data_IF_198100164899
#
_entry.id   IF_198100164899
#
_cell.length_a   1.000
_cell.length_b   1.000
_cell.length_c   1.000
_cell.angle_alpha   90.00
_cell.angle_beta   90.00
_cell.angle_gamma   90.00
#
_symmetry.space_group_name_H-M   'P 1'
#
loop_
_entity.id
_entity.type
_entity.pdbx_description
1 polymer ?
#
# COMPACT_ATOMS: atom_id res chain seq x y z
N UNK A 1 -4.77 -0.04 6.07
CA UNK A 1 -3.55 -0.87 7.17
C UNK A 1 -4.04 -0.98 8.34
N UNK A 2 -4.24 -2.01 9.19
CA UNK A 2 -5.01 -2.12 10.81
C UNK A 2 -3.52 -2.20 11.58
N UNK A 3 -3.24 -1.71 12.77
CA UNK A 3 -1.95 -1.87 13.34
C UNK A 3 -2.62 -2.25 14.72
N UNK A 4 -2.07 -3.78 15.11
CA UNK A 4 -2.78 -4.34 15.80
C UNK A 4 -1.79 -4.46 17.23
N UNK A 5 -0.57 -4.40 16.90
CA UNK A 5 0.06 -4.20 17.83
C UNK A 5 1.85 -3.73 17.60
N UNK A 6 2.71 -3.88 18.53
CA UNK A 6 4.54 -3.08 17.93
C UNK A 6 5.06 -4.08 16.79
N UNK A 7 4.59 -5.54 16.60
CA UNK A 7 5.44 -6.25 14.88
C UNK A 7 4.90 -5.73 13.79
N UNK A 8 3.50 -5.15 14.10
CA UNK A 8 3.39 -4.19 12.76
C UNK A 8 3.65 -3.15 12.93
N UNK A 9 4.24 -2.23 13.53
CA UNK A 9 5.12 -1.01 13.94
C UNK A 9 6.62 -1.63 13.29
N UNK A 10 7.19 -2.33 13.87
CA UNK A 10 8.58 -2.98 13.33
C UNK A 10 8.66 -2.96 11.76
N UNK A 11 7.71 -3.59 10.89
CA UNK A 11 7.33 -3.57 9.21
C UNK A 11 7.12 -2.75 8.78
N UNK A 12 6.22 -1.39 9.56
CA UNK A 12 6.26 -0.38 9.04
C UNK A 12 7.56 0.11 8.87
N UNK A 13 8.49 0.35 9.90
CA UNK A 13 9.73 0.82 10.09
C UNK A 13 10.80 0.28 9.02
N UNK A 14 11.16 -1.01 8.80
CA UNK A 14 11.72 -1.94 8.02
C UNK A 14 11.66 -1.54 6.20
N UNK A 15 10.29 -1.02 6.32
CA UNK A 15 9.95 -0.74 5.03
C UNK A 15 9.96 0.44 4.58
N UNK A 16 9.82 1.54 5.38
CA UNK A 16 9.70 2.50 5.13
C UNK A 16 11.76 3.12 5.42
N UNK A 17 12.19 2.73 6.04
CA UNK A 17 14.04 2.46 5.92
C UNK A 17 14.77 2.21 4.09
N UNK A 18 13.78 1.62 3.74
CA UNK A 18 14.28 0.84 2.13
C UNK A 18 13.56 2.42 1.39
N UNK A 19 12.84 3.25 1.80
CA UNK A 19 12.40 4.52 1.37
C UNK A 19 13.27 5.86 2.02
N UNK A 20 13.81 6.48 1.17
CA UNK A 20 14.63 7.65 1.41
C UNK A 20 13.95 8.59 2.28
N UNK A 21 14.74 8.31 3.28
CA UNK A 21 14.34 9.36 4.82
C UNK A 21 13.78 11.09 4.31
N UNK A 22 12.88 11.27 4.28
CA UNK A 22 12.25 12.48 3.72
C UNK A 22 10.88 13.24 4.80
N UNK A 23 11.12 12.77 6.02
CA UNK A 23 10.35 13.26 7.18
C UNK A 23 8.61 12.91 6.43
N UNK A 24 8.21 12.64 5.90
CA UNK A 24 7.01 12.10 5.02
C UNK A 24 6.18 11.84 5.96
N UNK A 25 4.86 12.08 5.86
CA UNK A 25 3.93 11.53 6.67
C UNK A 25 3.01 10.35 6.12
N UNK A 26 2.21 9.25 6.53
CA UNK A 26 1.50 8.33 5.85
C UNK A 26 0.51 8.70 6.29
N UNK A 27 -0.73 8.32 5.56
CA UNK A 27 -2.22 7.85 5.83
C UNK A 27 -2.21 6.32 6.27
N UNK A 28 -2.83 6.08 7.75
CA UNK A 28 -2.88 5.04 8.44
C UNK A 28 -4.87 4.55 7.87
N UNK A 29 -4.95 3.66 8.28
CA UNK A 29 -6.68 3.38 8.54
C UNK A 29 -7.91 3.79 9.79
N UNK A 30 -6.58 4.13 10.46
CA UNK A 30 -7.40 4.95 11.40
C UNK A 30 -8.01 6.04 11.68
N UNK A 31 -9.34 6.05 11.97
CA UNK A 31 -9.99 7.43 11.95
C UNK A 31 -11.31 7.82 13.24
N UNK A 32 -11.61 9.04 13.70
CA UNK A 32 -12.05 9.07 14.78
C UNK A 32 -12.79 10.59 14.88
N UNK A 33 -13.47 10.57 15.72
CA UNK A 33 -13.86 11.93 16.55
C UNK A 33 -12.98 12.56 17.71
N UNK A 34 -12.29 13.40 17.61
CA UNK A 34 -11.55 13.67 18.57
C UNK A 34 -12.16 14.47 19.42
N UNK A 35 -13.54 14.73 19.45
CA UNK A 35 -14.31 15.66 20.52
C UNK A 35 -15.09 14.36 21.64
N UNK A 36 -15.13 13.16 20.71
CA UNK A 36 -16.04 12.09 21.43
C UNK A 36 -14.94 11.21 21.88
N UNK A 37 -13.59 11.61 21.89
CA UNK A 37 -12.28 10.97 21.53
C UNK A 37 -12.63 9.00 21.40
N UNK A 38 -13.36 8.80 19.95
CA UNK A 38 -13.75 7.81 19.65
C UNK A 38 -13.04 7.37 18.50
N UNK A 39 -12.14 6.33 18.59
CA UNK A 39 -11.50 6.10 17.11
C UNK A 39 -11.75 4.69 16.95
N UNK A 40 -11.83 4.17 15.40
CA UNK A 40 -12.09 2.80 14.92
C UNK A 40 -11.38 2.62 13.79
N UNK A 41 -11.07 1.19 13.87
CA UNK A 41 -10.81 0.75 12.86
C UNK A 41 -11.30 0.60 11.56
N UNK A 42 -10.81 0.69 10.01
CA UNK A 42 -12.33 0.70 9.10
C UNK A 42 -12.32 -0.52 8.96
N UNK A 43 -12.06 -2.14 9.28
CA UNK A 43 -12.69 -3.64 9.64
C UNK A 43 -13.14 -3.50 10.77
N UNK A 44 -13.96 -2.46 11.37
CA UNK A 44 -14.43 -2.52 12.92
C UNK A 44 -13.55 -3.61 14.15
N UNK A 45 -12.07 -3.23 13.92
CA UNK A 45 -11.38 -4.29 14.67
C UNK A 45 -11.24 -3.00 15.70
N UNK A 46 -11.12 -3.68 17.23
CA UNK A 46 -10.88 -3.05 18.25
C UNK A 46 -9.66 -2.22 18.16
N UNK A 47 -9.69 -1.09 19.06
CA UNK A 47 -8.57 0.08 19.09
C UNK A 47 -7.70 -0.59 20.26
N UNK A 48 -7.15 -1.26 20.63
CA UNK A 48 -6.28 -1.56 21.71
C UNK A 48 -4.67 -1.44 22.06
N UNK A 49 -4.46 -1.22 20.88
CA UNK A 49 -2.90 -0.90 20.39
C UNK A 49 -2.93 0.90 20.36
N UNK A 50 -2.27 1.57 20.67
CA UNK A 50 -1.32 3.15 20.46
C UNK A 50 -0.69 3.62 20.20
N UNK A 51 0.00 4.43 19.45
CA UNK A 51 0.95 4.68 19.59
C UNK A 51 1.13 6.09 18.90
N UNK A 52 0.03 7.01 19.31
CA UNK A 52 0.23 8.30 19.38
C UNK A 52 1.37 8.89 19.54
N UNK A 53 1.41 10.37 18.81
CA UNK A 53 2.81 11.64 19.44
C UNK A 53 2.29 12.09 20.87
N UNK A 54 2.86 12.35 21.59
CA UNK A 54 2.77 13.71 22.72
C UNK A 54 1.96 14.51 21.99
N UNK A 55 0.81 14.97 23.05
CA UNK A 55 0.30 16.00 22.37
C UNK A 55 -1.39 15.21 21.75
N UNK A 56 -1.09 14.15 21.24
CA UNK A 56 -2.30 13.54 20.74
C UNK A 56 -3.15 12.32 20.97
N UNK A 57 -4.54 12.14 20.62
CA UNK A 57 -4.85 12.84 19.45
C UNK A 57 -5.20 14.67 20.13
N UNK A 58 -5.06 15.64 19.05
CA UNK A 58 -4.95 16.44 19.49
C UNK A 58 -6.38 17.28 20.35
N UNK A 59 -6.35 18.78 19.97
CA UNK A 59 -7.49 20.02 20.63
C UNK A 59 -8.61 19.73 19.31
N UNK A 60 -8.65 19.50 17.70
CA UNK A 60 -8.94 19.91 17.04
C UNK A 60 -10.44 18.70 17.16
N UNK A 61 -11.76 19.68 17.58
CA UNK A 61 -12.75 19.59 17.07
C UNK A 61 -13.01 18.46 15.78
N UNK A 62 -13.93 17.57 15.69
CA UNK A 62 -14.72 16.94 14.69
C UNK A 62 -14.11 15.44 14.29
N UNK A 63 -14.47 15.18 13.07
CA UNK A 63 -13.58 13.98 12.94
C UNK A 63 -12.40 14.01 11.72
N UNK A 64 -12.03 13.42 12.53
CA UNK A 64 -9.97 13.63 11.75
C UNK A 64 -9.46 11.82 11.56
N UNK A 65 -8.69 12.19 10.92
CA UNK A 65 -8.08 11.19 9.84
C UNK A 65 -6.59 10.70 10.67
N UNK A 66 -5.89 9.84 10.79
CA UNK A 66 -4.97 9.44 11.36
C UNK A 66 -3.54 9.02 10.31
N UNK A 67 -2.44 9.63 10.54
CA UNK A 67 -1.31 9.95 10.26
C UNK A 67 0.07 8.96 10.67
N UNK A 68 0.81 8.61 10.35
CA UNK A 68 1.99 7.95 10.91
C UNK A 68 3.24 8.83 10.61
N UNK A 69 4.60 9.59 11.09
CA UNK A 69 5.26 10.27 11.10
C UNK A 69 6.67 8.68 10.82
N UNK A 70 7.25 8.98 9.69
CA UNK A 70 7.92 8.52 8.79
C UNK A 70 9.27 8.12 9.69
N UNK A 71 9.59 9.47 10.71
CA UNK A 71 10.59 9.02 11.27
C UNK A 71 10.87 8.47 12.85
N UNK A 72 9.55 8.47 13.31
CA UNK A 72 9.54 7.88 15.13
C UNK A 72 8.41 6.93 15.02
N UNK A 73 7.64 7.12 13.60
CA UNK A 73 6.24 5.74 13.21
C UNK A 73 5.17 6.10 14.40
N UNK A 74 4.97 7.68 14.80
CA UNK A 74 4.21 8.12 16.29
C UNK A 74 2.76 8.79 15.35
N UNK A 75 2.01 8.65 15.56
CA UNK A 75 0.38 8.68 15.21
C UNK A 75 0.19 9.83 15.66
N UNK A 76 -0.60 10.64 14.34
CA UNK A 76 -0.82 11.88 14.93
C UNK A 76 -2.72 12.16 13.69
N UNK A 77 -3.18 12.68 14.38
CA UNK A 77 -4.86 13.32 14.09
C UNK A 77 -4.35 14.46 12.65
N UNK A 78 -5.00 14.69 11.58
CA UNK A 78 -4.93 15.34 10.75
C UNK A 78 -6.37 15.99 10.05
N UNK A 79 -6.58 16.58 9.46
CA UNK A 79 -7.73 16.79 8.41
C UNK A 79 -7.75 16.15 7.18
N UNK A 80 -8.87 15.12 7.15
CA UNK A 80 -8.96 14.36 6.28
C UNK A 80 -8.87 14.49 4.53
N UNK A 81 -8.92 15.64 4.57
CA UNK A 81 -8.83 16.63 3.23
C UNK A 81 -7.41 16.89 2.87
N UNK A 82 -6.22 16.57 3.97
CA UNK A 82 -5.14 16.52 3.33
C UNK A 82 -4.43 15.37 2.68
N UNK A 83 -3.52 15.73 1.47
CA UNK A 83 -2.74 15.12 0.52
C UNK A 83 -1.51 14.31 1.06
N UNK A 84 -1.60 13.13 1.65
CA UNK A 84 -0.29 12.45 2.29
C UNK A 84 -0.30 10.94 1.49
N UNK A 85 0.75 10.61 1.37
CA UNK A 85 0.98 9.19 1.09
C UNK A 85 0.25 8.23 1.49
N UNK A 86 -0.44 6.85 1.48
CA UNK A 86 -1.16 5.96 2.45
C UNK A 86 -0.42 4.59 2.49
N UNK A 87 0.08 4.10 3.55
CA UNK A 87 0.25 2.54 4.11
C UNK A 87 -1.08 1.59 3.68
N UNK A 88 -0.77 0.29 2.62
CA UNK A 88 -2.01 -0.73 2.38
C UNK A 88 -1.18 -1.75 3.18
N UNK A 89 -2.18 -2.68 3.13
CA UNK A 89 -1.84 -4.21 3.53
C UNK A 89 -2.46 -5.05 2.55
N UNK A 90 -1.49 -5.31 2.08
CA UNK A 90 -1.75 -6.68 1.24
C UNK A 90 -2.00 -8.03 1.47
N UNK A 91 -2.87 -8.42 1.75
CA UNK A 91 -3.44 -10.01 2.71
C UNK A 91 -2.94 -11.29 1.60
N UNK A 92 -2.03 -10.83 0.43
CA UNK A 92 -1.87 -12.15 -0.73
C UNK A 92 -0.34 -11.55 -0.67
N UNK A 93 0.28 -10.17 -0.38
CA UNK A 93 1.49 -10.30 -0.01
C UNK A 93 2.25 -11.36 1.18
N UNK A 94 2.54 -12.57 1.12
CA UNK A 94 3.83 -13.15 2.06
C UNK A 94 5.39 -12.38 1.66
N UNK A 95 5.96 -11.64 3.09
CA UNK A 95 7.03 -10.99 2.17
C UNK A 95 7.88 -12.14 0.90
N UNK A 96 8.02 -12.26 0.20
CA UNK A 96 8.89 -13.06 -0.97
C UNK A 96 10.16 -12.75 -0.73
N UNK A 97 10.50 -13.25 0.37
CA UNK A 97 12.24 -13.83 0.67
C UNK A 97 12.12 -15.19 0.24
N UNK A 98 11.29 -15.49 -1.49
CA UNK A 98 11.64 -15.97 -2.29
C UNK A 98 12.61 -15.84 -3.04
N UNK A 99 14.12 -15.87 -3.29
CA UNK A 99 15.07 -15.18 -4.66
C UNK A 99 14.32 -16.12 -5.62
N UNK A 100 13.75 -15.34 -6.60
CA UNK A 100 13.60 -16.16 -7.61
C UNK A 100 14.86 -15.76 -8.66
N UNK A 101 15.57 -16.72 -8.48
CA UNK A 101 16.47 -16.88 -9.36
C UNK A 101 15.69 -17.06 -10.51
N UNK A 102 15.32 -16.36 -11.51
CA UNK A 102 14.81 -16.81 -12.90
C UNK A 102 16.13 -17.23 -13.38
N UNK A 103 16.93 -17.72 -13.22
CA UNK A 103 18.38 -17.54 -14.58
C UNK A 103 17.41 -18.38 -15.93
N UNK A 104 17.07 -17.24 -17.04
CA UNK A 104 16.66 -17.34 -18.32
C UNK A 104 18.00 -18.00 -18.99
N UNK A 105 17.41 -19.79 -19.18
CA UNK A 105 18.66 -20.43 -19.75
C UNK A 105 17.77 -19.99 -21.14
N UNK A 106 18.05 -19.31 -22.42
CA UNK A 106 17.79 -19.40 -23.09
C UNK A 106 18.11 -20.99 -24.05
N UNK A 107 17.29 -21.77 -24.53
CA UNK A 107 17.50 -22.71 -25.53
C UNK A 107 18.31 -22.17 -26.75
N UNK A 108 19.75 -23.03 -27.09
CA UNK A 108 19.74 -22.96 -28.23
C UNK A 108 19.07 -23.54 -29.26
N UNK A 109 18.29 -22.96 -30.16
CA UNK A 109 17.53 -23.52 -31.25
C UNK A 109 18.23 -23.30 -31.99
N UNK A 110 19.25 -24.53 -32.81
CA UNK A 110 19.64 -24.49 -34.39
C UNK A 110 18.47 -25.69 -34.87
N UNK A 111 17.86 -25.13 -35.61
CA UNK A 111 16.85 -25.56 -36.59
C UNK A 111 16.35 -24.81 -37.41
N UNK A 112 16.16 -25.14 -39.07
CA UNK A 112 15.59 -24.45 -39.70
C UNK A 112 13.89 -24.82 -40.20
N UNK A 113 12.96 -24.28 -40.40
CA UNK A 113 11.71 -24.47 -40.40
C UNK A 113 11.04 -23.45 -41.48
N UNK A 114 11.34 -23.00 -42.55
CA UNK A 114 10.19 -21.95 -43.22
C UNK A 114 9.15 -22.73 -43.91
N UNK A 115 8.25 -23.18 -42.65
CA UNK A 115 6.62 -23.63 -43.07
C UNK A 115 5.50 -22.83 -41.90
N UNK A 116 6.22 -22.17 -41.52
CA UNK A 116 5.11 -21.44 -40.51
C UNK A 116 4.17 -19.98 -40.92
N UNK A 117 4.56 -19.25 -42.47
CA UNK A 117 3.79 -18.36 -42.53
C UNK A 117 2.40 -18.28 -43.13
N UNK A 118 1.40 -19.10 -42.48
CA UNK A 118 -0.06 -18.85 -42.83
C UNK A 118 -0.93 -19.18 -41.94
N UNK A 119 -0.63 -19.35 -40.88
CA UNK A 119 -1.54 -18.97 -39.49
C UNK A 119 -0.93 -17.96 -39.01
N UNK A 120 0.05 -16.83 -38.98
CA UNK A 120 0.01 -15.93 -38.35
C UNK A 120 -0.11 -14.19 -39.32
N UNK A 121 -1.52 -14.61 -39.92
CA UNK A 121 -1.78 -13.02 -40.38
C UNK A 121 -3.14 -12.85 -39.63
N UNK A 122 -3.60 -13.99 -39.21
CA UNK A 122 -5.26 -13.67 -38.03
C UNK A 122 -4.67 -12.94 -36.65
N UNK A 123 -3.14 -13.22 -36.03
CA UNK A 123 -3.20 -12.34 -34.89
C UNK A 123 -2.65 -10.85 -35.01
N UNK A 124 -2.68 -10.25 -36.48
CA UNK A 124 -1.86 -8.96 -36.55
C UNK A 124 -3.62 -8.08 -36.49
N UNK A 125 -4.87 -8.70 -36.13
CA UNK A 125 -5.92 -7.23 -36.91
C UNK A 125 -6.56 -7.16 -35.01
N UNK A 126 -6.15 -7.88 -34.20
CA UNK A 126 -6.67 -7.70 -32.87
C UNK A 126 -5.43 -6.76 -31.91
N UNK A 127 -4.76 -5.60 -32.67
CA UNK A 127 -4.28 -5.16 -31.85
C UNK A 127 -4.79 -3.59 -31.62
N UNK A 128 -5.32 -3.38 -30.98
CA UNK A 128 -5.00 -2.26 -29.78
C UNK A 128 -6.09 -1.90 -28.88
N UNK A 129 -5.26 -1.71 -27.40
CA UNK A 129 -3.98 -1.35 -26.60
C UNK A 129 -3.85 -2.29 -25.45
N UNK A 130 -2.73 -2.95 -25.24
CA UNK A 130 -2.13 -3.36 -23.90
C UNK A 130 -2.98 -3.53 -22.58
N UNK A 131 -2.75 -4.54 -21.48
CA UNK A 131 -2.47 -4.28 -20.58
C UNK A 131 -3.59 -3.47 -19.69
N UNK A 132 -4.60 -3.37 -19.45
CA UNK A 132 -4.83 -2.73 -17.80
C UNK A 132 -6.10 -3.77 -17.11
N UNK A 133 -5.40 -4.14 -16.41
CA UNK A 133 -5.36 -4.62 -14.86
C UNK A 133 -6.61 -4.69 -14.40
N UNK A 134 -7.25 -6.07 -14.56
CA UNK A 134 -8.45 -6.58 -14.31
C UNK A 134 -8.28 -7.11 -12.85
N UNK A 135 -7.18 -7.38 -12.59
CA UNK A 135 -7.15 -7.69 -11.00
C UNK A 135 -6.04 -6.44 -9.60
N UNK A 136 -7.03 -5.54 -9.81
CA UNK A 136 -6.13 -4.79 -8.03
C UNK A 136 -7.36 -3.49 -7.94
N UNK A 137 -8.81 -4.11 -8.09
CA UNK A 137 -9.89 -2.88 -7.62
C UNK A 137 -10.60 -3.42 -6.36
N UNK A 138 -10.14 -4.17 -5.61
CA UNK A 138 -10.48 -4.23 -4.17
C UNK A 138 -9.95 -4.60 -2.48
N UNK A 139 -8.78 -4.13 -2.77
CA UNK A 139 -7.43 -4.24 -1.64
C UNK A 139 -7.25 -2.19 -0.84
N UNK A 140 -7.79 -1.52 -1.94
CA UNK A 140 -7.91 0.01 -1.56
C UNK A 140 -8.58 0.96 -1.27
N UNK A 141 -10.00 0.27 -0.86
CA UNK A 141 -11.18 1.60 -0.41
C UNK A 141 -10.98 1.97 0.89
N UNK A 142 -9.79 1.08 1.74
CA UNK A 142 -10.18 1.21 3.28
C UNK A 142 -8.54 1.95 3.84
N UNK A 143 -8.88 2.98 3.33
CA UNK A 143 -7.96 4.30 4.23
C UNK A 143 -8.86 5.75 3.99
N UNK A 144 -9.05 6.33 4.95
CA UNK A 144 -9.60 7.60 5.13
C UNK A 144 -8.79 8.55 4.86
N UNK A 145 -8.76 9.58 4.24
CA UNK A 145 -8.25 10.65 3.89
C UNK A 145 -7.77 10.73 2.06
N UNK A 146 -7.78 12.21 2.00
CA UNK A 146 -7.38 12.23 0.37
C UNK A 146 -5.62 11.34 -0.06
N UNK A 147 -5.88 10.05 -1.32
CA UNK A 147 -4.68 9.96 -1.43
C UNK A 147 -4.67 10.23 -2.09
N UNK A 148 -2.56 10.71 -2.93
CA UNK A 148 -1.82 10.74 -3.30
C UNK A 148 -2.10 9.53 -4.34
N UNK A 149 -2.25 9.45 -5.12
CA UNK A 149 -2.87 7.88 -6.07
C UNK A 149 -1.36 7.51 -6.78
N UNK A 150 -0.27 8.60 -6.86
CA UNK A 150 0.87 7.99 -7.57
C UNK A 150 1.78 7.62 -6.21
N UNK A 151 1.52 8.05 -4.91
CA UNK A 151 2.51 7.46 -4.05
C UNK A 151 1.97 6.84 -2.84
N UNK A 152 1.39 5.36 -3.28
CA UNK A 152 1.29 4.38 -2.21
C UNK A 152 2.59 3.53 -2.02
N UNK A 153 2.23 3.15 -0.69
CA UNK A 153 2.94 1.87 -0.06
C UNK A 153 2.69 1.44 -0.13
N UNK A 154 3.09 -0.06 -0.54
CA UNK A 154 2.41 -1.39 0.02
C UNK A 154 3.50 -2.06 1.14
N UNK A 155 2.43 -2.87 2.35
CA UNK A 155 3.41 -3.16 3.51
C UNK A 155 2.26 -4.76 3.36
N UNK A 156 3.79 -5.77 3.75
CA UNK A 156 3.40 -7.20 3.91
C UNK A 156 3.12 -8.13 5.06
#
# INVERSE_FOLDING_TARGET
MVILNIISIAIITIKLISFSPTRRFFWIGLYGNVTTRKFTWPDSTQVDFSYWATGFPGLNEGVTCTRIREFDLRWETSDCTARLNFLCEDPNHKSSHVVSTATKLKGIFLGLGVIGGLLLTSCLLLQLPCCRSGVTEKISRIGFGTKDADKKLIIS
#
